data_IF_205989188915
#
_entry.id   IF_205989188915
#
_cell.length_a   1.000
_cell.length_b   1.000
_cell.length_c   1.000
_cell.angle_alpha   90.00
_cell.angle_beta   90.00
_cell.angle_gamma   90.00
#
_symmetry.space_group_name_H-M   'P 1'
#
loop_
_entity.id
_entity.type
_entity.pdbx_description
1 polymer ?
#
# COMPACT_ATOMS: atom_id res chain seq x y z
N UNK A 1 -20.57 8.37 -14.67
CA UNK A 1 -19.52 7.89 -15.86
C UNK A 1 -18.21 8.15 -14.90
N UNK A 2 -17.65 7.19 -15.48
CA UNK A 2 -16.12 7.12 -15.00
C UNK A 2 -15.17 8.38 -15.46
N UNK A 3 -14.74 8.58 -14.83
CA UNK A 3 -13.33 9.89 -14.80
C UNK A 3 -12.49 9.26 -16.14
N UNK A 4 -11.88 10.28 -16.94
CA UNK A 4 -11.28 10.04 -18.07
C UNK A 4 -9.86 9.84 -17.26
N UNK A 5 -9.83 8.83 -16.43
CA UNK A 5 -8.31 8.65 -16.10
C UNK A 5 -7.26 7.57 -17.03
N UNK A 6 -6.25 8.56 -17.54
CA UNK A 6 -5.52 7.64 -18.43
C UNK A 6 -4.14 7.46 -17.16
N UNK A 7 -3.55 6.47 -18.03
CA UNK A 7 -2.47 5.73 -17.12
C UNK A 7 -1.12 6.51 -17.34
N UNK A 8 -1.27 7.08 -18.58
CA UNK A 8 -0.26 8.06 -18.83
C UNK A 8 -0.54 8.99 -17.66
N UNK A 9 -1.40 9.67 -17.46
CA UNK A 9 -1.80 10.99 -16.31
C UNK A 9 -1.22 10.67 -15.38
N UNK A 10 -1.43 9.28 -14.67
CA UNK A 10 -1.27 9.07 -13.72
C UNK A 10 0.21 8.82 -13.34
N UNK A 11 1.04 8.20 -14.47
CA UNK A 11 2.08 7.59 -14.30
C UNK A 11 2.98 9.72 -14.40
N UNK A 12 2.87 10.18 -15.13
CA UNK A 12 3.75 11.84 -14.76
C UNK A 12 3.11 11.99 -13.60
N UNK A 13 2.10 12.47 -13.13
CA UNK A 13 1.98 13.13 -11.44
C UNK A 13 2.73 12.23 -10.11
N UNK A 14 2.70 11.27 -10.35
CA UNK A 14 3.74 9.90 -9.66
C UNK A 14 4.91 10.56 -9.41
N UNK A 15 5.60 10.11 -11.24
CA UNK A 15 7.14 10.38 -11.68
C UNK A 15 6.97 11.83 -10.79
N UNK A 16 6.30 13.11 -10.99
CA UNK A 16 7.01 14.40 -10.28
C UNK A 16 6.86 13.85 -9.08
N UNK A 17 5.98 13.83 -8.89
CA UNK A 17 5.77 13.28 -6.78
C UNK A 17 6.53 12.74 -6.48
N UNK A 18 7.44 11.67 -6.76
CA UNK A 18 8.88 10.98 -6.62
C UNK A 18 10.07 11.70 -6.98
N UNK A 19 10.35 12.75 -7.86
CA UNK A 19 11.34 13.81 -8.00
C UNK A 19 11.63 14.61 -7.21
N UNK A 20 9.76 15.13 -6.38
CA UNK A 20 10.25 15.81 -4.68
C UNK A 20 10.98 15.08 -3.97
N UNK A 21 10.35 13.50 -3.71
CA UNK A 21 11.03 12.89 -2.59
C UNK A 21 12.72 12.46 -3.00
N UNK A 22 12.97 12.72 -4.36
CA UNK A 22 14.27 12.12 -4.71
C UNK A 22 15.59 13.55 -4.33
N UNK A 23 14.72 14.68 -4.35
CA UNK A 23 15.58 16.20 -4.64
C UNK A 23 15.52 16.33 -3.22
N UNK A 24 14.67 16.09 -2.15
CA UNK A 24 14.90 16.78 -0.57
C UNK A 24 15.50 15.77 0.05
N UNK A 25 16.60 16.39 0.59
CA UNK A 25 17.33 16.26 1.71
C UNK A 25 16.31 16.18 3.08
N UNK A 26 16.00 15.13 3.74
CA UNK A 26 15.55 14.92 5.01
C UNK A 26 16.79 16.07 5.99
N UNK A 27 16.48 16.71 6.29
CA UNK A 27 17.17 17.06 7.99
C UNK A 27 16.98 16.68 8.73
N UNK A 28 17.51 16.44 10.13
CA UNK A 28 17.06 15.22 10.82
C UNK A 28 15.79 16.61 11.95
N UNK A 29 16.17 17.86 11.99
CA UNK A 29 15.39 18.61 12.61
C UNK A 29 13.74 19.14 12.08
N UNK A 30 13.69 18.35 10.78
CA UNK A 30 12.29 18.10 9.88
C UNK A 30 11.47 16.87 10.32
N UNK A 31 11.91 16.45 11.04
CA UNK A 31 11.21 15.23 11.69
C UNK A 31 10.04 15.87 13.16
N UNK A 32 8.92 15.63 12.78
CA UNK A 32 8.12 16.18 13.61
C UNK A 32 7.17 14.98 14.25
N UNK A 33 6.59 14.44 15.84
CA UNK A 33 5.81 13.63 16.04
C UNK A 33 4.13 14.25 15.65
N UNK A 34 2.92 12.95 15.25
CA UNK A 34 2.41 13.31 15.63
C UNK A 34 1.19 12.62 16.61
N UNK A 35 0.11 12.81 16.56
CA UNK A 35 -0.56 12.58 18.41
C UNK A 35 -0.27 11.51 18.55
N UNK A 36 -0.83 10.73 17.71
CA UNK A 36 -0.67 9.18 17.90
C UNK A 36 1.03 8.77 18.17
N UNK A 37 2.11 9.57 17.76
CA UNK A 37 3.59 9.24 17.97
C UNK A 37 3.95 8.87 17.15
N UNK A 38 3.23 9.00 15.75
CA UNK A 38 4.01 8.48 14.62
C UNK A 38 5.23 9.92 13.97
N UNK A 39 6.16 9.37 13.17
CA UNK A 39 6.67 10.51 12.70
C UNK A 39 6.02 11.17 11.36
N UNK A 40 6.59 12.11 11.26
CA UNK A 40 6.22 13.03 9.64
C UNK A 40 6.81 14.08 9.67
N UNK A 41 7.09 14.27 8.68
CA UNK A 41 8.32 15.64 7.92
C UNK A 41 7.49 16.52 7.17
N UNK A 42 8.54 17.46 6.58
CA UNK A 42 8.15 18.45 5.95
C UNK A 42 7.50 17.90 4.40
N UNK A 43 8.38 17.09 4.21
CA UNK A 43 8.29 16.64 2.87
C UNK A 43 6.62 15.60 2.54
N UNK A 44 6.33 14.87 3.59
CA UNK A 44 5.08 14.50 3.48
C UNK A 44 4.46 15.46 3.16
N UNK A 45 3.95 16.22 3.88
CA UNK A 45 3.30 17.70 3.51
C UNK A 45 3.29 18.17 2.31
N UNK A 46 4.59 18.42 2.29
CA UNK A 46 5.01 18.90 0.06
C UNK A 46 4.40 18.21 -0.57
N UNK A 47 4.58 16.05 -0.13
CA UNK A 47 4.39 15.30 -1.37
C UNK A 47 2.70 15.36 -1.08
N UNK A 48 1.88 15.55 -0.30
CA UNK A 48 0.55 15.48 -0.17
C UNK A 48 -0.33 16.80 -0.83
N UNK A 49 0.27 18.08 -0.46
CA UNK A 49 0.09 18.64 -1.11
C UNK A 49 -0.21 18.86 -2.64
N UNK A 50 0.91 18.57 -3.35
CA UNK A 50 0.73 18.07 -4.60
C UNK A 50 0.13 16.99 -5.40
N UNK A 51 0.06 15.98 -4.62
CA UNK A 51 -0.67 15.03 -5.09
C UNK A 51 -2.14 15.28 -5.03
N UNK A 52 -2.96 15.87 -4.39
CA UNK A 52 -3.62 16.68 -3.84
C UNK A 52 -4.53 17.44 -5.42
N UNK A 53 -3.53 18.47 -5.16
CA UNK A 53 -3.40 19.39 -6.58
C UNK A 53 -3.71 18.93 -7.96
N UNK A 54 -2.97 18.03 -8.20
CA UNK A 54 -2.71 17.18 -9.39
C UNK A 54 -4.13 16.41 -9.53
N UNK A 55 -4.15 15.61 -8.48
CA UNK A 55 -5.19 14.58 -8.58
C UNK A 55 -6.21 14.68 -8.57
N UNK A 56 -7.26 15.95 -7.82
CA UNK A 56 -8.31 16.54 -8.03
C UNK A 56 -8.45 17.67 -9.23
N UNK A 57 -6.92 17.95 -10.35
CA UNK A 57 -7.04 18.42 -11.18
C UNK A 57 -7.38 17.54 -12.31
N UNK A 58 -7.47 16.16 -12.03
CA UNK A 58 -7.95 15.35 -13.01
C UNK A 58 -9.08 14.97 -12.58
N UNK A 59 -9.58 14.80 -11.55
CA UNK A 59 -11.10 14.57 -11.09
C UNK A 59 -11.70 15.78 -10.16
N UNK A 60 -12.04 16.42 -10.53
CA UNK A 60 -12.39 17.67 -9.67
C UNK A 60 -13.43 17.36 -8.77
N UNK A 61 -14.65 16.31 -9.60
CA UNK A 61 -15.71 16.01 -8.69
C UNK A 61 -15.41 14.77 -7.23
N UNK A 62 -13.83 14.71 -6.88
CA UNK A 62 -13.44 13.58 -6.27
C UNK A 62 -13.05 14.39 -4.91
N UNK A 63 -13.85 13.49 -3.88
CA UNK A 63 -13.22 13.47 -2.38
C UNK A 63 -11.89 13.47 -2.05
N UNK A 64 -11.18 13.88 -1.05
CA UNK A 64 -10.11 13.33 -0.79
C UNK A 64 -9.64 12.65 0.60
N UNK A 65 -8.97 12.13 0.76
CA UNK A 65 -8.78 11.32 1.85
C UNK A 65 -7.18 10.62 2.19
N UNK A 66 -6.29 11.43 2.58
CA UNK A 66 -4.86 11.28 2.93
C UNK A 66 -4.52 10.82 4.88
N UNK A 67 -3.30 10.34 4.60
CA UNK A 67 -2.75 9.86 5.90
C UNK A 67 -2.53 11.91 6.55
N UNK A 68 -1.89 12.40 6.06
CA UNK A 68 -1.00 14.30 6.17
C UNK A 68 -2.75 14.94 6.28
N UNK A 69 -3.44 14.67 5.52
CA UNK A 69 -4.47 15.88 5.58
C UNK A 69 -5.93 15.30 6.32
N UNK A 70 -6.36 16.43 7.35
CA UNK A 70 -7.52 16.39 8.09
C UNK A 70 -8.88 15.78 7.24
N UNK A 71 -9.63 14.99 7.57
CA UNK A 71 -10.95 14.12 6.65
C UNK A 71 -12.16 14.96 6.99
N UNK A 72 -12.34 16.29 6.39
CA UNK A 72 -13.69 16.91 6.70
C UNK A 72 -15.10 16.62 6.25
N UNK A 73 -14.86 15.08 5.60
CA UNK A 73 -16.30 14.29 5.69
C UNK A 73 -16.84 14.39 3.90
N UNK A 74 -16.17 15.64 3.30
CA UNK A 74 -16.66 15.96 1.70
C UNK A 74 -16.78 14.61 1.37
N UNK A 75 -15.85 13.65 1.28
CA UNK A 75 -15.51 12.52 0.32
C UNK A 75 -16.40 11.62 0.30
N UNK A 76 -17.44 11.80 1.35
CA UNK A 76 -18.56 10.64 1.86
C UNK A 76 -19.80 11.03 0.67
N UNK A 77 -19.89 12.05 0.21
CA UNK A 77 -20.93 12.37 -0.63
C UNK A 77 -20.14 12.57 -1.79
N UNK A 78 -18.93 12.64 -2.68
CA UNK A 78 -18.30 12.69 -3.58
C UNK A 78 -18.72 11.19 -4.30
N UNK A 79 -18.69 11.84 -5.59
CA UNK A 79 -19.03 10.41 -6.44
C UNK A 79 -17.39 9.33 -6.41
N UNK A 80 -16.70 10.12 -6.22
CA UNK A 80 -15.50 8.92 -6.28
C UNK A 80 -14.20 9.85 -4.98
N UNK A 81 -13.39 9.22 -4.78
CA UNK A 81 -12.83 9.55 -3.39
C UNK A 81 -11.20 8.94 -3.86
N UNK A 82 -9.94 9.84 -3.63
CA UNK A 82 -8.67 9.33 -3.73
C UNK A 82 -8.50 9.50 -2.65
N UNK A 83 -7.59 8.48 -2.44
CA UNK A 83 -7.46 7.59 -0.85
C UNK A 83 -5.60 7.40 -0.92
N UNK A 84 -4.90 8.57 -0.03
CA UNK A 84 -3.51 8.63 -0.37
C UNK A 84 -3.11 8.63 0.74
N UNK A 85 -1.42 7.85 0.21
CA UNK A 85 0.02 7.70 1.14
C UNK A 85 1.10 8.60 0.70
N UNK A 86 0.71 10.02 1.10
CA UNK A 86 2.26 10.53 0.22
C UNK A 86 3.03 10.00 0.44
N UNK A 87 3.60 9.44 1.55
CA UNK A 87 5.35 8.41 1.69
C UNK A 87 4.76 7.24 2.79
N UNK A 88 4.12 6.27 2.50
CA UNK A 88 4.20 5.18 3.22
C UNK A 88 5.43 4.31 3.74
N UNK A 89 5.87 4.50 4.53
CA UNK A 89 7.38 4.22 5.30
C UNK A 89 7.68 5.71 5.83
N UNK A 90 7.87 6.48 6.46
CA UNK A 90 8.33 7.45 6.73
C UNK A 90 9.16 6.77 8.02
N UNK A 91 9.04 6.22 8.46
CA UNK A 91 9.94 5.68 9.51
C UNK A 91 11.34 5.67 8.87
N UNK A 92 11.01 4.67 7.45
CA UNK A 92 12.20 4.34 6.73
C UNK A 92 13.10 5.21 6.26
N UNK A 93 12.06 6.31 5.54
CA UNK A 93 12.58 7.43 5.14
C UNK A 93 13.94 8.03 5.94
N UNK A 94 13.69 7.82 7.19
CA UNK A 94 14.24 8.77 8.20
C UNK A 94 15.12 8.05 8.12
N UNK A 95 15.61 6.66 8.85
CA UNK A 95 16.05 5.57 9.03
C UNK A 95 17.34 5.34 7.84
N UNK A 96 17.16 6.39 6.67
CA UNK A 96 18.09 6.56 5.61
C UNK A 96 17.95 5.19 4.99
N UNK A 97 16.57 4.30 4.66
CA UNK A 97 16.17 3.14 3.71
C UNK A 97 15.48 3.54 2.66
N UNK A 98 15.33 2.98 2.01
CA UNK A 98 14.73 2.78 0.56
C UNK A 98 13.54 2.21 0.07
N UNK A 99 13.30 1.83 1.81
CA UNK A 99 11.90 0.84 1.34
C UNK A 99 10.69 1.27 1.97
N UNK A 100 10.63 2.45 1.23
CA UNK A 100 9.40 3.26 0.93
C UNK A 100 8.18 3.58 -0.22
N UNK A 101 7.08 4.07 0.10
CA UNK A 101 5.93 4.19 -1.37
C UNK A 101 5.35 5.37 -1.25
N UNK A 102 5.21 6.25 -2.49
CA UNK A 102 3.72 7.52 -2.70
C UNK A 102 2.44 6.33 -2.72
N UNK A 103 1.13 5.90 -2.55
CA UNK A 103 0.54 5.46 -2.93
C UNK A 103 -0.53 6.23 -2.92
N UNK A 104 -1.37 6.17 -4.42
CA UNK A 104 -2.67 6.97 -4.35
C UNK A 104 -3.37 5.99 -4.84
N UNK A 105 -4.59 5.46 -4.47
CA UNK A 105 -6.21 5.30 -4.90
C UNK A 105 -7.55 6.07 -5.03
N UNK A 106 -7.97 5.81 -6.83
CA UNK A 106 -9.31 6.47 -6.63
C UNK A 106 -10.28 5.50 -6.38
N UNK A 107 -11.40 5.51 -5.41
CA UNK A 107 -12.99 4.56 -4.95
C UNK A 107 -13.72 5.16 -5.23
N UNK A 108 -14.33 4.52 -6.19
CA UNK A 108 -15.81 4.40 -6.59
C UNK A 108 -16.45 2.88 -5.80
N UNK A 109 -17.75 3.80 -4.84
CA UNK A 109 -18.97 2.71 -4.13
C UNK A 109 -18.19 1.54 -3.48
N UNK A 110 -16.92 1.78 -2.70
CA UNK A 110 -16.25 1.29 -2.52
C UNK A 110 -14.98 0.24 -2.49
N UNK A 111 -15.12 0.27 -3.90
CA UNK A 111 -14.10 -0.30 -5.02
C UNK A 111 -13.13 0.13 -5.51
N UNK A 112 -11.86 0.02 -5.67
CA UNK A 112 -10.91 0.76 -6.67
C UNK A 112 -10.59 1.04 -7.93
N UNK A 113 -10.65 1.35 -8.51
CA UNK A 113 -10.97 1.71 -9.92
C UNK A 113 -10.09 2.52 -11.01
N UNK A 114 -8.72 2.79 -10.25
CA UNK A 114 -7.33 3.25 -10.15
C UNK A 114 -6.07 3.32 -8.86
N UNK A 115 -5.17 3.13 -9.31
CA UNK A 115 -4.15 3.13 -8.70
C UNK A 115 -2.98 3.25 -9.22
N UNK A 116 -1.96 3.92 -8.17
CA UNK A 116 -0.76 3.96 -8.38
C UNK A 116 0.25 3.87 -7.64
N UNK A 117 1.47 2.74 -7.43
CA UNK A 117 2.06 2.73 -6.13
C UNK A 117 3.27 2.69 -6.74
N UNK A 118 3.94 3.59 -5.91
CA UNK A 118 5.58 4.24 -6.40
C UNK A 118 6.48 3.99 -5.66
N UNK A 119 8.02 3.58 -5.55
CA UNK A 119 8.65 3.73 -4.49
C UNK A 119 9.69 4.77 -5.58
N UNK A 120 10.16 5.89 -4.90
CA UNK A 120 10.86 6.99 -5.74
C UNK A 120 11.88 6.53 -5.61
N UNK A 121 12.84 5.91 -4.42
CA UNK A 121 13.94 5.88 -4.62
C UNK A 121 14.54 4.31 -5.25
N UNK A 122 14.10 3.57 -6.11
CA UNK A 122 14.17 2.22 -6.67
C UNK A 122 13.94 2.29 -7.79
N UNK A 123 12.81 3.47 -8.09
CA UNK A 123 12.06 3.73 -9.68
C UNK A 123 11.28 2.25 -9.54
N UNK A 124 10.95 1.93 -8.91
CA UNK A 124 9.82 0.92 -9.05
C UNK A 124 8.46 1.27 -8.86
N UNK A 125 7.66 0.89 -9.95
CA UNK A 125 5.88 1.05 -9.97
C UNK A 125 5.04 0.16 -10.28
N UNK A 126 3.63 0.59 -9.86
CA UNK A 126 3.02 -0.38 -10.34
C UNK A 126 1.65 0.51 -10.58
N UNK A 127 0.62 0.84 -11.69
CA UNK A 127 0.02 1.16 -12.11
C UNK A 127 -1.07 0.47 -12.24
N UNK A 128 -2.67 0.85 -11.96
CA UNK A 128 -4.12 0.15 -12.20
C UNK A 128 -4.94 0.90 -12.70
N UNK A 129 -5.88 0.99 -13.60
CA UNK A 129 -6.85 0.94 -13.89
C UNK A 129 -7.84 0.29 -14.50
N UNK A 130 -9.14 0.71 -13.75
CA UNK A 130 -10.17 -0.48 -14.22
C UNK A 130 -10.32 -0.85 -15.69
N UNK A 131 -10.51 -2.09 -16.26
CA UNK A 131 -10.53 -2.72 -17.43
C UNK A 131 -8.98 -2.74 -18.03
N UNK A 132 -8.10 -2.52 -17.49
CA UNK A 132 -7.03 -3.70 -18.06
C UNK A 132 -5.73 -3.83 -17.28
N UNK A 133 -5.09 -4.69 -17.27
CA UNK A 133 -4.49 -5.29 -16.66
C UNK A 133 -3.36 -4.32 -16.04
N UNK A 134 -2.72 -4.36 -14.89
CA UNK A 134 -1.48 -3.03 -14.53
C UNK A 134 -0.47 -3.38 -14.79
N UNK A 135 0.32 -2.07 -15.31
CA UNK A 135 1.46 -2.19 -15.53
C UNK A 135 2.51 -1.93 -14.65
N UNK A 136 3.47 -3.15 -14.53
CA UNK A 136 5.02 -3.04 -13.49
C UNK A 136 5.95 -2.31 -14.39
N UNK A 137 6.52 -1.59 -13.40
CA UNK A 137 8.25 -0.99 -14.05
C UNK A 137 9.06 -1.14 -13.07
N UNK A 138 10.55 -1.52 -13.46
CA UNK A 138 11.62 -1.64 -12.37
C UNK A 138 11.71 -3.06 -11.97
N UNK A 139 10.73 -3.78 -11.58
CA UNK A 139 10.54 -5.14 -10.57
C UNK A 139 10.42 -6.15 -11.57
N UNK A 140 11.61 -6.99 -11.11
CA UNK A 140 11.49 -8.40 -11.97
C UNK A 140 10.77 -9.29 -10.74
N UNK A 141 10.12 -10.26 -11.64
CA UNK A 141 9.06 -11.64 -10.56
C UNK A 141 10.39 -12.75 -10.57
N UNK A 142 9.74 -13.01 -9.33
CA UNK A 142 10.81 -14.17 -8.84
C UNK A 142 10.14 -15.43 -9.52
N UNK A 143 11.04 -16.43 -9.17
CA UNK A 143 10.64 -18.02 -9.71
C UNK A 143 9.01 -18.30 -9.17
N UNK A 144 8.50 -18.64 -9.81
CA UNK A 144 6.65 -19.24 -9.23
C UNK A 144 7.06 -20.09 -8.67
N UNK A 145 6.39 -20.15 -7.04
CA UNK A 145 6.14 -21.34 -6.90
C UNK A 145 4.32 -21.68 -6.02
N UNK A 146 4.28 -23.37 -5.69
CA UNK A 146 3.27 -23.36 -5.70
C UNK A 146 2.86 -24.00 -4.12
N UNK A 147 4.07 -23.87 -3.56
CA UNK A 147 3.53 -24.40 -1.76
C UNK A 147 4.13 -23.36 -0.73
N UNK A 148 4.00 -23.46 1.03
CA UNK A 148 4.24 -22.26 1.29
C UNK A 148 5.82 -22.85 1.77
N UNK A 149 6.40 -24.13 1.91
CA UNK A 149 7.83 -24.47 2.44
C UNK A 149 8.87 -23.98 1.39
N UNK A 150 8.24 -23.68 0.02
CA UNK A 150 9.12 -23.17 -1.54
C UNK A 150 8.96 -21.37 -1.44
N UNK A 151 7.81 -20.72 -0.85
CA UNK A 151 7.23 -19.78 -0.95
C UNK A 151 8.71 -18.79 0.23
N UNK A 152 8.67 -17.16 -0.34
CA UNK A 152 9.24 -16.18 0.64
C UNK A 152 8.37 -15.07 0.77
N UNK A 153 8.21 -14.79 2.32
CA UNK A 153 7.16 -13.79 2.13
C UNK A 153 8.26 -12.41 2.75
N UNK A 154 7.31 -11.40 2.33
CA UNK A 154 7.75 -9.90 2.97
C UNK A 154 7.15 -9.88 3.92
N UNK A 155 7.28 -9.02 4.93
CA UNK A 155 6.58 -8.97 5.90
C UNK A 155 7.54 -7.61 6.94
N UNK A 156 6.52 -7.09 7.73
CA UNK A 156 6.35 -5.31 8.44
C UNK A 156 7.78 -5.80 9.13
N UNK A 157 8.95 -4.79 8.96
CA UNK A 157 9.69 -4.72 9.48
C UNK A 157 9.85 -3.98 11.18
N UNK A 158 8.64 -3.41 11.29
CA UNK A 158 7.91 -2.90 12.36
C UNK A 158 7.55 -4.40 13.87
N UNK A 159 6.86 -5.20 12.65
CA UNK A 159 5.96 -5.92 13.53
C UNK A 159 6.78 -7.07 13.63
N UNK A 160 7.98 -7.48 12.92
CA UNK A 160 9.00 -8.06 13.14
C UNK A 160 9.73 -7.79 14.54
N UNK A 161 10.47 -6.78 14.12
CA UNK A 161 10.53 -5.85 15.77
C UNK A 161 9.94 -6.22 17.07
N UNK A 162 8.96 -5.94 16.86
CA UNK A 162 7.72 -6.10 18.35
C UNK A 162 7.78 -7.34 18.45
N UNK A 163 8.16 -8.35 17.68
CA UNK A 163 8.29 -9.92 18.09
C UNK A 163 6.79 -10.20 17.35
N UNK A 164 5.93 -9.88 17.44
CA UNK A 164 4.67 -10.07 16.61
C UNK A 164 4.16 -11.22 15.51
N UNK A 165 5.31 -11.45 14.83
CA UNK A 165 5.57 -12.17 13.84
C UNK A 165 5.84 -13.63 14.66
N UNK A 166 6.65 -13.96 15.43
CA UNK A 166 7.55 -15.09 16.43
C UNK A 166 6.60 -16.25 16.03
N UNK A 167 5.28 -16.43 16.22
CA UNK A 167 4.42 -17.21 16.38
C UNK A 167 4.15 -17.89 14.91
N UNK A 168 4.70 -16.99 13.88
CA UNK A 168 4.57 -17.55 12.39
C UNK A 168 5.97 -17.76 11.95
N UNK A 169 7.01 -17.84 12.58
CA UNK A 169 7.98 -18.92 12.03
C UNK A 169 8.30 -20.34 11.38
N UNK A 170 8.50 -20.52 10.23
CA UNK A 170 7.96 -21.79 9.40
C UNK A 170 6.60 -21.76 8.86
N UNK A 171 6.16 -20.78 8.43
CA UNK A 171 4.70 -20.38 7.95
C UNK A 171 5.36 -21.20 6.42
N UNK A 172 5.92 -19.80 5.77
CA UNK A 172 6.76 -19.85 4.76
C UNK A 172 8.45 -20.20 4.60
N UNK A 173 9.04 -20.94 3.85
CA UNK A 173 10.38 -20.80 3.49
C UNK A 173 11.08 -20.12 4.21
N UNK A 174 11.35 -18.87 4.09
CA UNK A 174 12.02 -17.37 4.77
C UNK A 174 10.98 -16.65 4.77
N UNK A 175 11.26 -15.59 5.86
CA UNK A 175 10.64 -14.47 5.95
C UNK A 175 12.32 -12.95 5.62
N UNK A 176 11.33 -12.31 5.24
CA UNK A 176 12.42 -10.38 5.18
C UNK A 176 11.34 -9.63 5.57
N UNK A 177 12.24 -8.84 6.24
CA UNK A 177 11.41 -7.86 7.23
C UNK A 177 11.67 -6.90 6.58
N UNK A 178 10.81 -5.97 5.30
CA UNK A 178 10.59 -4.65 5.04
C UNK A 178 9.38 -4.08 4.99
N UNK A 179 10.01 -2.73 4.97
CA UNK A 179 9.16 -1.16 5.40
C UNK A 179 7.96 -1.36 4.57
N UNK A 180 7.07 -0.01 4.43
CA UNK A 180 6.03 0.23 3.73
C UNK A 180 5.21 -1.28 3.37
N UNK A 181 3.96 -0.48 3.87
CA UNK A 181 2.85 -1.59 3.61
C UNK A 181 2.82 -1.58 1.48
N UNK A 182 2.26 -0.27 1.46
CA UNK A 182 2.06 -0.17 0.19
C UNK A 182 3.42 -1.11 -1.08
N UNK A 183 4.69 -0.82 -0.52
CA UNK A 183 5.70 -1.22 -0.93
C UNK A 183 5.76 -2.33 -1.17
N UNK A 184 5.07 -3.61 -0.07
CA UNK A 184 5.43 -4.91 0.08
C UNK A 184 4.43 -4.97 -0.82
N UNK A 185 3.06 -4.31 -0.79
CA UNK A 185 1.65 -5.01 -2.12
C UNK A 185 2.17 -4.70 -3.05
N UNK A 186 2.62 -3.59 -3.60
CA UNK A 186 3.61 -3.54 -4.99
C UNK A 186 4.41 -4.76 -5.61
N UNK A 187 5.23 -4.90 -4.62
CA UNK A 187 6.32 -6.27 -5.01
C UNK A 187 5.96 -7.09 -5.42
N UNK A 188 4.57 -7.47 -4.30
CA UNK A 188 4.23 -8.99 -4.50
C UNK A 188 2.85 -9.00 -5.89
N UNK A 189 2.39 -7.67 -6.12
CA UNK A 189 1.62 -7.74 -7.48
C UNK A 189 2.08 -7.95 -8.75
N UNK A 190 3.63 -7.15 -9.01
CA UNK A 190 4.42 -7.66 -9.73
C UNK A 190 5.06 -8.57 -9.85
N UNK A 191 4.54 -9.57 -8.24
CA UNK A 191 5.13 -10.88 -9.07
C UNK A 191 7.04 -10.79 -7.74
N UNK A 192 7.20 -10.41 -7.67
CA UNK A 192 8.64 -9.59 -7.44
C UNK A 192 9.06 -10.78 -5.84
N UNK A 193 7.55 -10.69 -5.36
CA UNK A 193 7.68 -11.35 -3.88
C UNK A 193 6.88 -12.45 -4.05
N UNK A 194 6.62 -13.44 -3.16
CA UNK A 194 5.80 -14.17 -3.37
C UNK A 194 4.72 -14.03 -2.43
N UNK A 195 4.53 -13.51 -1.52
CA UNK A 195 3.62 -13.62 -0.47
C UNK A 195 3.55 -12.15 0.48
N UNK A 196 2.83 -11.35 0.86
CA UNK A 196 3.23 -10.48 2.34
C UNK A 196 2.06 -10.40 3.37
N UNK A 197 2.16 -10.61 4.66
CA UNK A 197 1.03 -10.95 5.45
C UNK A 197 1.79 -9.86 6.79
N UNK A 198 0.51 -9.51 7.37
CA UNK A 198 0.36 -8.52 8.57
C UNK A 198 -0.35 -9.61 9.23
N UNK A 199 -0.30 -8.98 10.97
CA UNK A 199 -1.28 -9.48 12.14
C UNK A 199 -1.86 -8.35 12.90
N UNK A 200 -1.50 -7.21 12.22
CA UNK A 200 -1.99 -5.61 12.62
C UNK A 200 -3.18 -4.65 11.94
N UNK A 201 -3.86 -4.51 12.48
CA UNK A 201 -4.91 -3.57 11.51
C UNK A 201 -3.66 -2.35 10.65
N UNK A 202 -4.45 -1.69 9.85
CA UNK A 202 -3.79 -0.95 8.93
C UNK A 202 -4.85 0.23 8.26
N UNK A 203 -4.65 1.41 7.62
CA UNK A 203 -5.32 2.53 7.47
C UNK A 203 -5.65 2.39 6.30
N UNK A 204 -6.96 2.89 5.47
CA UNK A 204 -7.36 2.34 3.85
C UNK A 204 -5.77 2.82 3.36
N UNK A 205 -5.65 4.18 3.52
CA UNK A 205 -4.45 4.47 3.09
C UNK A 205 -3.19 3.78 2.29
N UNK A 206 -2.20 3.06 3.60
CA UNK A 206 -1.61 2.09 3.32
C UNK A 206 -1.84 1.31 2.51
N UNK A 207 -3.10 0.91 2.39
CA UNK A 207 -3.75 -0.80 1.37
C UNK A 207 -4.04 -0.93 0.20
N UNK A 208 -4.80 0.59 0.08
CA UNK A 208 -5.98 0.89 -0.98
C UNK A 208 -5.14 0.62 -2.74
N UNK A 209 -3.99 1.11 -2.89
CA UNK A 209 -3.12 0.98 -3.71
C UNK A 209 -2.69 -0.19 -4.22
N UNK A 210 -1.76 -0.66 -3.11
CA UNK A 210 -0.96 -1.92 -3.34
C UNK A 210 -2.48 -3.29 -3.36
N UNK A 211 -3.31 -3.22 -2.69
CA UNK A 211 -4.58 -3.87 -3.20
C UNK A 211 -5.17 -3.92 -4.09
N UNK A 212 -5.32 -2.79 -4.93
CA UNK A 212 -6.10 -2.85 -5.83
C UNK A 212 -4.74 -3.20 -6.97
N UNK A 213 -3.14 -3.27 -7.11
CA UNK A 213 -2.58 -3.53 -8.17
C UNK A 213 -2.75 -4.71 -7.81
N UNK A 214 -2.07 -5.73 -6.70
CA UNK A 214 -2.12 -7.45 -6.59
C UNK A 214 -4.00 -8.09 -7.05
N UNK A 215 -4.92 -7.24 -6.86
CA UNK A 215 -6.10 -7.73 -6.96
C UNK A 215 -6.26 -7.98 -9.11
N UNK A 216 -5.61 -6.66 -9.38
CA UNK A 216 -5.56 -6.61 -10.64
C UNK A 216 -4.51 -7.55 -11.68
N UNK A 217 -3.23 -7.80 -10.69
CA UNK A 217 -2.64 -8.90 -11.60
C UNK A 217 -3.48 -10.29 -11.06
N UNK A 218 -4.32 -10.24 -11.10
CA UNK A 218 -4.83 -11.86 -10.57
C UNK A 218 -4.28 -12.64 -9.22
N UNK A 219 -3.45 -11.64 -8.76
CA UNK A 219 -3.65 -12.02 -7.14
C UNK A 219 -4.89 -12.18 -6.23
N UNK A 220 -4.68 -12.63 -4.97
CA UNK A 220 -6.02 -12.46 -3.58
C UNK A 220 -5.05 -11.59 -2.74
N UNK A 221 -6.13 -10.81 -1.84
CA UNK A 221 -5.54 -9.98 -0.72
C UNK A 221 -6.88 -10.94 0.01
N UNK A 222 -7.00 -10.89 1.21
CA UNK A 222 -7.79 -11.51 2.12
C UNK A 222 -7.73 -10.95 3.39
N UNK A 223 -8.59 -10.81 4.45
CA UNK A 223 -8.19 -10.55 5.61
C UNK A 223 -8.70 -11.20 6.72
N UNK A 224 -7.70 -11.86 7.50
CA UNK A 224 -7.31 -12.83 8.61
C UNK A 224 -8.93 -12.94 9.44
N UNK A 225 -9.49 -11.64 9.52
CA UNK A 225 -11.09 -11.93 10.01
C UNK A 225 -11.78 -12.53 8.88
N UNK A 226 -11.55 -12.77 7.67
CA UNK A 226 -12.33 -13.18 6.40
C UNK A 226 -13.43 -12.26 5.96
N UNK A 227 -13.61 -10.93 6.71
CA UNK A 227 -14.67 -9.68 6.22
C UNK A 227 -13.89 -9.44 4.36
N UNK A 228 -15.15 -8.79 3.95
CA UNK A 228 -14.60 -8.32 2.89
C UNK A 228 -13.82 -7.01 2.66
N UNK A 229 -13.25 -6.40 2.10
CA UNK A 229 -12.09 -5.25 2.02
C UNK A 229 -13.07 -4.25 1.51
N UNK A 230 -13.52 -3.21 1.81
CA UNK A 230 -14.02 -2.03 1.10
C UNK A 230 -13.69 -0.81 1.80
N UNK A 231 -13.33 -0.05 0.76
CA UNK A 231 -12.80 1.75 0.90
C UNK A 231 -13.85 2.56 1.26
N UNK A 232 -13.40 3.68 1.45
CA UNK A 232 -14.20 5.18 1.98
C UNK A 232 -15.09 4.98 2.58
N UNK A 233 -14.25 4.15 3.96
CA UNK A 233 -15.74 4.25 4.94
C UNK A 233 -15.23 5.36 6.02
N UNK A 234 -16.29 4.88 6.61
CA UNK A 234 -16.57 6.20 8.11
C UNK A 234 -15.24 5.77 8.97
N UNK A 235 -14.95 4.92 8.98
CA UNK A 235 -13.91 4.46 9.73
C UNK A 235 -12.74 3.76 9.06
N UNK A 236 -11.84 4.76 8.78
CA UNK A 236 -10.91 4.19 7.79
C UNK A 236 -10.07 3.17 8.14
N UNK A 237 -10.20 2.52 9.63
CA UNK A 237 -9.38 1.80 10.24
C UNK A 237 -9.76 0.40 8.95
N UNK A 238 -8.98 -0.55 8.58
CA UNK A 238 -9.24 -2.15 8.72
C UNK A 238 -8.43 -2.88 9.59
N UNK A 239 -9.59 -3.08 10.45
CA UNK A 239 -9.58 -3.56 11.93
C UNK A 239 -8.44 -5.29 12.50
N UNK A 240 -8.11 -5.61 10.95
CA UNK A 240 -7.67 -6.92 11.16
C UNK A 240 -6.17 -6.86 10.13
N UNK A 241 -5.44 -7.94 10.37
CA UNK A 241 -3.98 -7.91 9.50
C UNK A 241 -4.99 -9.05 8.25
N UNK A 242 -3.80 -8.59 7.38
CA UNK A 242 -4.08 -9.07 6.24
C UNK A 242 -3.43 -10.14 5.22
N UNK A 243 -3.30 -11.12 4.36
CA UNK A 243 -2.24 -12.29 3.51
C UNK A 243 -2.48 -11.57 2.32
N UNK A 244 -1.99 -11.32 1.11
CA UNK A 244 -2.15 -10.91 -0.27
C UNK A 244 -0.44 -11.83 -0.97
N UNK A 245 -1.09 -12.09 -2.30
CA UNK A 245 -0.20 -13.27 -3.36
C UNK A 245 -0.84 -13.80 -3.89
N UNK A 246 -0.09 -14.78 -4.71
CA UNK A 246 -1.15 -16.01 -5.51
C UNK A 246 -1.85 -16.78 -4.79
N UNK A 247 -3.58 -16.40 -5.42
CA UNK A 247 -4.30 -17.03 -4.44
C UNK A 247 -4.36 -18.52 -3.59
N UNK A 248 -3.83 -19.11 -4.37
CA UNK A 248 -3.85 -21.03 -3.50
C UNK A 248 -2.59 -20.36 -2.32
N UNK A 249 -1.48 -19.98 -2.20
CA UNK A 249 -0.37 -19.36 -1.25
C UNK A 249 -1.43 -18.76 -0.17
N UNK A 250 -2.20 -17.61 -0.71
CA UNK A 250 -2.69 -16.75 0.37
C UNK A 250 -3.95 -17.56 1.44
N UNK A 251 -4.56 -18.35 0.70
CA UNK A 251 -5.12 -19.52 1.32
C UNK A 251 -4.91 -20.12 2.39
N UNK A 252 -3.97 -20.98 2.02
CA UNK A 252 -3.16 -21.50 2.98
C UNK A 252 -2.11 -21.14 4.00
N UNK A 253 -1.36 -19.64 3.42
CA UNK A 253 -1.00 -18.85 4.54
C UNK A 253 -1.93 -17.91 5.51
N UNK A 254 -2.66 -17.74 5.32
CA UNK A 254 -4.38 -17.46 6.23
C UNK A 254 -4.71 -18.90 7.60
N UNK A 255 -4.84 -19.90 6.55
CA UNK A 255 -5.50 -21.08 7.42
C UNK A 255 -4.06 -21.04 8.18
N UNK A 256 -2.65 -21.59 8.23
CA UNK A 256 -1.84 -21.63 8.93
C UNK A 256 -1.39 -20.18 9.91
N UNK A 257 -1.89 -19.00 9.82
CA UNK A 257 -1.39 -18.07 10.33
C UNK A 257 -2.75 -18.36 11.45
N UNK A 258 -3.90 -18.16 11.45
CA UNK A 258 -4.77 -18.55 12.09
C UNK A 258 -4.66 -19.57 12.93
N UNK A 259 -4.44 -21.21 12.67
CA UNK A 259 -4.38 -21.64 13.22
C UNK A 259 -2.61 -21.16 14.50
N UNK A 260 -1.76 -20.82 13.87
CA UNK A 260 -0.64 -20.28 14.97
C UNK A 260 -0.97 -19.59 15.86
N UNK A 261 -2.28 -18.22 15.74
CA UNK A 261 -2.71 -17.64 16.16
C UNK A 261 -3.56 -17.80 17.27
N UNK A 262 -4.16 -19.32 17.49
CA UNK A 262 -5.22 -19.77 18.03
C UNK A 262 -6.54 -18.84 17.92
N UNK A 263 -6.89 -18.96 16.57
CA UNK A 263 -8.55 -17.77 15.86
C UNK A 263 -8.70 -19.00 15.02
N UNK A 264 -10.37 -18.68 15.27
CA UNK A 264 -11.04 -19.76 13.97
C UNK A 264 -10.87 -18.99 12.80
#
# INVERSE_FOLDING_TARGET
MTPPLSHAGLVEILDEAAALVRRTRLHPDAVRLKADGSPVTALDREVDAFLRAELLRLTPEAGWLSEESPDDGSRRTAPFTWIVDPIDGTEELIAGRDEIAISAALVRDGSVIAAAVVNPLRGERGIFVEGAPPAFEGLAPAAPVSALDAAEAIVSRTESARGDLRRLEGIVARTRAVGSVAYKLLRVAAGADHLTYSVRPKREWDVAGGIALVQGAGGSVVRLDGAPIRFNRDDTRIPSGHVAGPAALVMAAKDAILARLGRP
#
